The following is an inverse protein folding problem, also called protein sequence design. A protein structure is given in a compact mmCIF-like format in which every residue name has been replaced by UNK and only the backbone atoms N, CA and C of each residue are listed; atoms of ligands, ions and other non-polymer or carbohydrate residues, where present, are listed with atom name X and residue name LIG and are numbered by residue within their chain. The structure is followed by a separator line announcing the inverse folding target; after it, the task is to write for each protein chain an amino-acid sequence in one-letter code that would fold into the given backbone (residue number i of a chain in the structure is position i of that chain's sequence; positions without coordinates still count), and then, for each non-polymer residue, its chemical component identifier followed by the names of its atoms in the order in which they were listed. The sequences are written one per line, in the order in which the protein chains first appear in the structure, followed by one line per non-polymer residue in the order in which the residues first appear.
data_IF_866929498820
#
_entry.id   IF_866929498820
#
_cell.length_a   1.000
_cell.length_b   1.000
_cell.length_c   1.000
_cell.angle_alpha   90.00
_cell.angle_beta   90.00
_cell.angle_gamma   90.00
#
_symmetry.space_group_name_H-M   'P 1'
#
loop_
_entity.id
_entity.type
_entity.pdbx_description
1 polymer ?
#
# COMPACT_ATOMS: atom_id res chain seq x y z
N UNK A 1 -0.78 12.91 49.63
CA UNK A 1 -1.27 12.01 48.59
C UNK A 1 -1.11 12.15 47.08
N UNK A 2 -0.27 11.33 47.16
CA UNK A 2 0.40 11.08 45.56
C UNK A 2 -0.41 10.87 44.41
N UNK A 3 -0.78 11.54 43.58
CA UNK A 3 -1.53 11.12 42.17
C UNK A 3 -0.73 10.14 41.65
N UNK A 4 -1.03 8.94 41.40
CA UNK A 4 -0.56 7.92 40.44
C UNK A 4 -1.56 8.40 39.40
N UNK A 5 -0.30 8.98 38.60
CA UNK A 5 -0.63 9.48 37.22
C UNK A 5 -1.14 8.10 36.41
N UNK A 6 -2.00 8.29 35.94
CA UNK A 6 -2.38 7.06 34.63
C UNK A 6 -1.39 6.65 33.88
N UNK A 7 -0.40 5.69 34.09
CA UNK A 7 0.26 5.40 32.58
C UNK A 7 -1.15 4.95 31.41
N UNK A 8 -1.24 5.91 30.31
CA UNK A 8 -1.97 6.06 29.53
C UNK A 8 -1.25 4.52 28.78
N UNK A 9 -2.15 3.34 28.81
CA UNK A 9 -1.49 1.88 28.21
C UNK A 9 -1.33 2.64 26.73
N UNK A 10 -0.04 2.40 25.98
CA UNK A 10 -0.01 2.62 24.66
C UNK A 10 -0.86 1.45 24.09
N UNK A 11 -1.94 1.85 23.25
CA UNK A 11 -2.14 0.55 22.34
C UNK A 11 -1.45 -0.14 21.20
N UNK A 12 -0.98 -1.26 21.74
CA UNK A 12 0.25 -1.95 20.81
C UNK A 12 -0.32 -2.38 19.92
N UNK A 13 -1.91 -3.03 19.96
CA UNK A 13 -2.75 -3.64 19.07
C UNK A 13 -3.51 -2.71 17.48
N UNK A 14 -2.82 -3.15 16.58
CA UNK A 14 -3.54 -2.81 15.47
C UNK A 14 -4.94 -2.66 15.40
N UNK A 15 -5.91 -2.13 14.58
CA UNK A 15 -7.18 -2.53 14.00
C UNK A 15 -7.27 -3.36 13.06
N UNK A 16 -8.16 -4.17 13.92
CA UNK A 16 -8.52 -4.90 13.31
C UNK A 16 -10.15 -5.55 13.08
N UNK A 17 -11.26 -4.45 13.31
CA UNK A 17 -12.28 -4.61 12.54
C UNK A 17 -12.13 -4.14 11.09
N UNK A 18 -12.67 -5.10 10.23
CA UNK A 18 -12.62 -4.71 9.46
C UNK A 18 -11.77 -5.59 8.21
N UNK A 19 -10.54 -5.75 8.90
CA UNK A 19 -9.34 -6.36 8.12
C UNK A 19 -9.43 -7.58 7.52
N UNK A 20 -9.25 -7.42 6.31
CA UNK A 20 -9.60 -8.18 5.00
C UNK A 20 -8.27 -9.18 4.51
N UNK A 21 -6.95 -7.96 4.60
CA UNK A 21 -5.68 -8.58 4.02
C UNK A 21 -4.77 -8.55 5.04
N UNK A 22 -3.54 -8.91 5.26
CA UNK A 22 -2.92 -8.71 6.32
C UNK A 22 -1.29 -9.40 5.99
N UNK A 23 -0.25 -8.87 5.59
CA UNK A 23 0.50 -8.94 5.23
C UNK A 23 1.82 -8.75 6.28
N UNK A 24 2.08 -9.51 6.84
CA UNK A 24 3.28 -8.59 8.03
C UNK A 24 5.12 -9.65 7.92
N UNK A 25 5.90 -9.42 6.93
CA UNK A 25 6.39 -10.12 6.39
C UNK A 25 7.42 -10.44 7.74
N UNK A 26 7.44 -10.12 8.78
CA UNK A 26 8.09 -10.34 10.08
C UNK A 26 7.54 -11.91 10.51
N UNK A 27 6.25 -11.95 10.42
CA UNK A 27 5.51 -13.39 10.97
C UNK A 27 5.71 -14.33 10.09
N UNK A 28 6.35 -15.56 10.35
CA UNK A 28 6.61 -16.95 9.85
C UNK A 28 5.42 -17.55 9.14
N UNK A 29 3.94 -17.15 9.70
CA UNK A 29 2.78 -17.54 8.71
C UNK A 29 2.73 -16.94 8.00
N UNK A 30 3.09 -15.40 7.68
CA UNK A 30 3.38 -14.67 6.54
C UNK A 30 4.25 -14.76 5.34
N UNK A 31 5.31 -15.39 5.68
CA UNK A 31 6.45 -16.01 4.54
C UNK A 31 7.71 -16.51 5.74
N UNK A 32 7.90 -18.06 4.86
CA UNK A 32 8.54 -18.93 6.18
C UNK A 32 10.21 -18.63 6.19
N UNK A 33 10.50 -17.52 5.45
CA UNK A 33 11.42 -17.36 4.85
C UNK A 33 12.47 -17.76 4.16
N UNK A 34 11.96 -18.54 3.29
CA UNK A 34 11.86 -19.72 2.20
C UNK A 34 11.21 -19.46 0.85
N UNK A 35 12.01 -19.80 0.03
CA UNK A 35 10.68 -20.31 -1.29
C UNK A 35 10.11 -18.68 -1.50
N UNK A 36 9.05 -18.57 -2.66
CA UNK A 36 8.79 -17.90 -3.47
C UNK A 36 6.90 -17.91 -3.03
N UNK A 37 6.85 -18.39 -2.20
CA UNK A 37 5.07 -18.27 -1.32
C UNK A 37 4.69 -17.42 -0.61
N UNK A 38 4.59 -16.27 -0.40
CA UNK A 38 3.84 -15.41 0.94
C UNK A 38 2.02 -15.12 0.95
N UNK A 39 1.99 -16.29 2.03
CA UNK A 39 0.39 -15.88 2.52
C UNK A 39 0.00 -14.83 3.34
N UNK A 40 -0.79 -14.31 3.25
CA UNK A 40 -2.13 -13.60 3.82
C UNK A 40 -2.41 -14.17 4.94
N UNK A 41 -2.40 -13.33 6.02
CA UNK A 41 -2.50 -13.74 7.25
C UNK A 41 -4.36 -13.90 8.06
N UNK A 42 -5.19 -13.33 6.92
CA UNK A 42 -6.67 -13.09 7.44
C UNK A 42 -7.32 -14.15 6.35
N UNK A 43 -6.92 -13.98 5.03
CA UNK A 43 -7.69 -14.77 4.08
C UNK A 43 -7.30 -16.20 3.09
N UNK A 44 -5.70 -16.41 3.66
CA UNK A 44 -5.63 -17.72 3.07
C UNK A 44 -5.31 -17.51 1.70
N UNK A 45 -4.93 -15.95 1.08
CA UNK A 45 -4.67 -15.61 -0.45
C UNK A 45 -2.90 -15.99 -0.23
N UNK A 46 -2.66 -16.66 -1.49
CA UNK A 46 -0.91 -16.86 -1.54
C UNK A 46 -0.75 -16.14 -2.75
N UNK A 47 0.36 -14.97 -2.45
CA UNK A 47 1.29 -14.72 -3.04
C UNK A 47 2.43 -15.05 -3.88
N UNK A 48 3.00 -15.19 -4.95
CA UNK A 48 4.14 -15.50 -5.65
C UNK A 48 5.17 -14.49 -5.56
N UNK A 49 6.14 -14.70 -5.00
CA UNK A 49 7.12 -13.45 -5.78
C UNK A 49 7.91 -13.77 -6.55
N UNK A 50 7.64 -13.27 -7.47
CA UNK A 50 8.66 -13.27 -9.12
C UNK A 50 9.85 -12.14 -9.44
N UNK A 51 10.20 -12.89 -10.33
CA UNK A 51 11.31 -11.93 -10.70
C UNK A 51 13.08 -11.55 -10.61
N UNK A 52 12.55 -11.61 -8.94
CA UNK A 52 13.88 -11.54 -8.12
C UNK A 52 13.55 -10.96 -6.79
N UNK A 53 12.10 -10.51 -6.68
CA UNK A 53 12.00 -10.14 -5.47
C UNK A 53 12.22 -10.93 -4.03
N UNK A 54 13.07 -10.64 -3.71
CA UNK A 54 13.59 -11.32 -2.04
C UNK A 54 13.27 -11.18 -0.63
N UNK A 55 13.28 -11.86 0.09
CA UNK A 55 13.39 -11.83 1.43
C UNK A 55 14.58 -11.15 1.90
N UNK A 56 14.02 -9.96 2.44
CA UNK A 56 15.19 -9.12 3.48
C UNK A 56 14.47 -9.29 5.39
N UNK A 57 16.10 -9.43 5.97
CA UNK A 57 15.69 -9.65 7.33
C UNK A 57 15.72 -7.65 7.99
N UNK A 58 15.57 -6.94 7.49
CA UNK A 58 15.60 -5.33 7.25
C UNK A 58 14.04 -5.20 8.44
N UNK A 59 14.23 -4.69 9.54
CA UNK A 59 13.22 -4.48 10.68
C UNK A 59 12.52 -5.82 10.60
N UNK A 60 12.81 -6.67 11.55
CA UNK A 60 12.28 -8.07 11.61
C UNK A 60 11.67 -9.14 9.83
N UNK A 61 11.90 -8.21 8.85
CA UNK A 61 11.43 -8.74 7.41
C UNK A 61 10.66 -8.06 6.68
N UNK A 62 11.12 -7.88 5.73
CA UNK A 62 10.47 -7.28 4.51
C UNK A 62 10.87 -7.79 3.15
N UNK A 63 10.03 -7.58 2.31
CA UNK A 63 10.59 -8.14 0.69
C UNK A 63 11.20 -7.01 0.34
N UNK A 64 12.36 -7.01 -0.84
CA UNK A 64 12.93 -5.90 -1.26
C UNK A 64 12.87 -6.30 -2.58
N UNK A 65 13.08 -5.03 -3.36
CA UNK A 65 12.34 -4.91 -4.85
C UNK A 65 13.41 -4.07 -5.44
N UNK A 66 13.96 -4.89 -7.05
CA UNK A 66 15.03 -4.24 -7.17
C UNK A 66 14.64 -2.75 -8.46
N UNK A 67 13.30 -2.30 -8.13
CA UNK A 67 12.70 -1.48 -9.08
C UNK A 67 12.95 -1.97 -10.82
N UNK A 68 12.67 -2.49 -11.29
CA UNK A 68 12.81 -2.91 -12.79
C UNK A 68 11.57 -4.00 -13.10
N UNK A 69 11.49 -4.98 -12.25
CA UNK A 69 10.29 -5.64 -12.36
C UNK A 69 9.49 -6.82 -11.22
N UNK A 70 10.23 -6.64 -10.17
CA UNK A 70 10.38 -7.38 -9.23
C UNK A 70 8.80 -7.17 -8.67
N UNK A 71 8.22 -8.01 -7.87
CA UNK A 71 6.78 -7.92 -7.71
C UNK A 71 6.63 -9.28 -7.18
N UNK A 72 5.12 -9.44 -6.09
CA UNK A 72 4.74 -10.27 -5.48
C UNK A 72 2.82 -10.25 -6.19
N UNK A 73 2.85 -11.09 -7.06
CA UNK A 73 1.79 -11.49 -7.84
C UNK A 73 1.03 -12.53 -6.83
N UNK A 74 -0.73 -12.09 -6.73
CA UNK A 74 -1.91 -12.67 -5.81
C UNK A 74 -2.93 -13.01 -6.82
N UNK A 75 -2.55 -12.76 -8.08
CA UNK A 75 -3.75 -12.89 -9.16
C UNK A 75 -4.45 -12.34 -8.96
N UNK A 76 -5.80 -12.66 -9.48
CA UNK A 76 -7.03 -11.63 -9.16
C UNK A 76 -8.33 -12.11 -8.30
N UNK A 77 -8.01 -11.46 -6.66
CA UNK A 77 -8.64 -11.96 -5.97
C UNK A 77 -9.69 -11.15 -5.49
N UNK A 78 -11.13 -12.00 -5.53
CA UNK A 78 -11.99 -11.12 -5.43
C UNK A 78 -12.50 -10.25 -4.30
N UNK A 79 -11.64 -10.43 -3.26
CA UNK A 79 -11.57 -9.53 -2.21
C UNK A 79 -11.26 -7.66 -2.29
N UNK A 80 -10.36 -7.33 -3.02
CA UNK A 80 -10.51 -6.32 -3.40
C UNK A 80 -11.47 -5.44 -4.85
N UNK A 81 -12.20 -6.32 -5.36
CA UNK A 81 -13.65 -5.55 -6.30
C UNK A 81 -14.90 -4.75 -5.47
N UNK A 82 -14.82 -4.66 -4.16
CA UNK A 82 -15.54 -4.00 -3.44
C UNK A 82 -14.99 -3.20 -2.86
N UNK A 83 -16.02 -2.16 -2.98
CA UNK A 83 -15.72 -0.93 -1.73
C UNK A 83 -16.60 -0.76 -1.09
N UNK A 84 -16.54 0.21 0.26
CA UNK A 84 -15.09 0.75 0.64
C UNK A 84 -13.97 -0.22 0.95
N UNK A 85 -12.98 0.30 0.86
CA UNK A 85 -11.45 -0.20 0.58
C UNK A 85 -10.42 1.00 1.22
N UNK A 86 -9.80 0.40 2.37
CA UNK A 86 -8.52 0.81 3.01
C UNK A 86 -6.98 0.32 2.68
N UNK A 87 -6.23 0.54 1.97
CA UNK A 87 -4.97 0.18 1.73
C UNK A 87 -4.15 0.94 2.73
N UNK A 88 -2.78 0.18 3.37
CA UNK A 88 -2.09 0.47 4.09
C UNK A 88 -0.97 -0.11 4.41
N UNK A 89 0.17 0.38 3.79
CA UNK A 89 1.46 -0.18 3.31
C UNK A 89 2.77 0.57 4.27
N UNK A 90 3.17 0.08 4.81
CA UNK A 90 4.91 0.50 5.55
C UNK A 90 5.91 -0.14 4.34
N UNK A 91 6.35 1.07 3.57
CA UNK A 91 7.84 0.88 2.69
C UNK A 91 9.00 1.71 3.28
N UNK A 92 10.10 1.10 2.32
CA UNK A 92 11.22 1.73 2.36
C UNK A 92 11.59 2.21 1.01
N UNK A 93 11.67 3.49 0.44
CA UNK A 93 11.92 4.03 -0.50
C UNK A 93 13.56 3.69 -0.91
N UNK A 94 14.49 3.42 -1.80
CA UNK A 94 16.10 3.22 -2.08
C UNK A 94 16.08 3.72 -3.49
N UNK A 95 15.42 3.94 -3.87
CA UNK A 95 15.69 4.65 -5.29
C UNK A 95 16.59 5.83 -5.67
N UNK A 96 17.70 6.23 -6.07
CA UNK A 96 18.53 6.66 -6.14
C UNK A 96 18.86 7.61 -7.60
N UNK A 97 17.78 6.72 -8.26
CA UNK A 97 17.91 7.10 -9.76
C UNK A 97 16.78 8.18 -10.26
N UNK A 98 16.06 8.44 -9.26
CA UNK A 98 14.92 9.23 -9.47
C UNK A 98 13.64 9.05 -10.65
N UNK A 99 12.90 7.53 -10.43
CA UNK A 99 12.22 6.97 -11.31
C UNK A 99 10.90 7.79 -11.20
N UNK A 100 10.11 7.92 -12.65
CA UNK A 100 9.35 8.44 -12.50
C UNK A 100 8.03 7.52 -11.94
N UNK A 101 8.00 6.61 -11.32
CA UNK A 101 7.05 5.65 -10.72
C UNK A 101 7.80 4.53 -9.62
N UNK A 102 6.95 4.30 -8.59
CA UNK A 102 7.82 3.32 -7.59
C UNK A 102 6.28 2.62 -7.41
N UNK A 103 5.92 1.62 -7.83
CA UNK A 103 4.87 1.03 -7.38
C UNK A 103 4.61 -0.21 -5.68
N UNK A 104 3.78 0.57 -5.11
CA UNK A 104 3.41 -0.05 -4.09
C UNK A 104 2.57 -1.36 -3.78
N UNK A 105 1.40 -0.66 -4.50
CA UNK A 105 0.02 -1.57 -4.62
C UNK A 105 -0.28 -1.74 -5.84
N UNK A 106 -0.76 -2.07 -6.87
CA UNK A 106 -1.45 -1.90 -8.19
C UNK A 106 -2.40 -3.28 -8.09
N UNK A 107 -3.68 -2.78 -8.77
CA UNK A 107 -4.50 -4.01 -9.13
C UNK A 107 -4.72 -3.52 -10.62
N UNK A 108 -4.38 -4.40 -11.60
CA UNK A 108 -3.75 -3.99 -13.00
C UNK A 108 -3.54 -5.45 -14.14
N UNK A 109 -3.58 -4.42 -15.52
CA UNK A 109 -2.86 -5.65 -16.02
C UNK A 109 -1.55 -5.11 -16.89
N UNK A 110 -0.93 -5.79 -18.27
CA UNK A 110 0.46 -5.49 -18.48
C UNK A 110 0.07 -4.59 -20.01
N UNK A 111 -1.26 -3.90 -20.13
CA UNK A 111 -1.67 -3.58 -21.44
C UNK A 111 -1.32 -2.36 -21.68
N UNK A 112 -0.01 -1.38 -21.06
CA UNK A 112 0.33 -0.56 -21.74
C UNK A 112 -0.14 0.76 -21.27
N UNK A 113 -0.80 1.16 -21.08
CA UNK A 113 -1.30 2.36 -20.22
C UNK A 113 -2.18 2.34 -19.27
N UNK A 114 -1.46 3.28 -19.05
CA UNK A 114 -1.45 3.45 -17.01
C UNK A 114 -2.47 4.00 -16.26
N UNK A 115 -3.40 4.83 -17.15
CA UNK A 115 -4.70 5.15 -16.91
C UNK A 115 -5.86 4.55 -17.16
N UNK A 116 -5.70 3.49 -18.10
CA UNK A 116 -7.29 2.87 -18.15
C UNK A 116 -7.06 1.63 -17.85
N UNK A 117 -5.97 0.95 -17.71
CA UNK A 117 -5.95 -0.61 -17.45
C UNK A 117 -6.09 -1.24 -16.16
N UNK A 118 -5.35 -0.20 -14.92
CA UNK A 118 -5.24 -1.00 -13.50
C UNK A 118 -6.88 -0.38 -13.03
N UNK A 119 -7.08 -1.12 -11.94
CA UNK A 119 -8.75 -1.12 -11.02
C UNK A 119 -7.76 -0.47 -10.06
N UNK A 120 -6.99 -0.28 -9.76
CA UNK A 120 -5.76 0.14 -8.44
C UNK A 120 -4.84 0.61 -8.39
N UNK A 121 -4.28 1.55 -8.38
CA UNK A 121 -2.84 2.19 -8.79
C UNK A 121 -2.18 2.57 -6.78
N UNK A 122 -1.80 2.35 -6.28
CA UNK A 122 -1.22 3.29 -5.34
C UNK A 122 0.71 3.42 -4.93
N UNK A 123 1.08 4.44 -5.62
CA UNK A 123 2.69 4.57 -6.46
C UNK A 123 3.14 6.24 -5.54
N UNK A 124 4.25 6.43 -4.99
CA UNK A 124 4.90 7.39 -5.35
C UNK A 124 5.83 7.26 -7.04
N UNK A 125 6.05 9.21 -7.32
CA UNK A 125 7.09 9.15 -8.15
C UNK A 125 8.01 10.61 -7.15
N UNK A 126 9.13 10.35 -8.06
CA UNK A 126 10.15 11.44 -7.45
C UNK A 126 10.25 12.29 -9.02
N UNK A 127 11.52 11.65 -10.10
CA UNK A 127 11.62 12.45 -11.45
C UNK A 127 11.27 13.98 -11.57
N UNK A 128 11.02 14.56 -10.48
CA UNK A 128 10.64 16.34 -10.78
C UNK A 128 9.13 16.36 -10.29
N UNK A 129 8.61 15.10 -9.58
CA UNK A 129 6.84 15.39 -9.07
C UNK A 129 7.09 15.40 -7.94
N UNK A 130 7.86 14.44 -7.17
CA UNK A 130 7.26 14.46 -5.79
C UNK A 130 6.20 14.47 -5.52
N UNK A 131 5.29 13.22 -5.56
CA UNK A 131 3.99 13.46 -5.10
C UNK A 131 3.60 11.59 -5.47
N UNK A 132 2.35 11.78 -4.74
CA UNK A 132 2.05 10.23 -3.88
C UNK A 132 0.98 10.40 -5.73
N UNK A 133 0.66 9.00 -5.94
CA UNK A 133 -0.45 8.76 -6.86
C UNK A 133 -1.46 7.46 -6.21
N UNK A 134 -2.74 7.81 -6.04
CA UNK A 134 -3.75 7.11 -5.84
C UNK A 134 -5.40 7.04 -6.80
N UNK A 135 -5.21 6.13 -7.66
CA UNK A 135 -6.50 5.74 -8.68
C UNK A 135 -6.99 4.54 -8.52
N UNK A 136 -8.18 5.00 -8.66
CA UNK A 136 -9.12 3.73 -9.10
C UNK A 136 -9.66 4.14 -10.33
N UNK A 137 -9.78 2.94 -11.08
CA UNK A 137 -10.28 3.11 -12.30
C UNK A 137 -11.39 2.45 -13.03
N UNK A 138 -12.01 2.81 -14.22
CA UNK A 138 -13.49 1.61 -14.49
C UNK A 138 -12.89 1.25 -15.72
N UNK A 139 -11.82 1.15 -15.85
CA UNK A 139 -11.06 0.43 -17.35
C UNK A 139 -10.83 1.37 -18.11
N UNK A 140 -11.86 2.32 -18.18
CA UNK A 140 -11.84 3.64 -19.43
C UNK A 140 -11.57 4.95 -18.86
N UNK A 141 -11.79 4.65 -17.70
CA UNK A 141 -11.32 6.12 -17.41
C UNK A 141 -10.99 5.97 -15.70
N UNK A 142 -9.96 6.85 -15.07
CA UNK A 142 -10.02 6.93 -13.83
C UNK A 142 -10.98 7.77 -12.95
N UNK A 143 -11.72 7.06 -11.97
CA UNK A 143 -13.08 7.59 -11.17
C UNK A 143 -11.99 8.32 -9.74
N UNK A 144 -11.36 7.26 -9.24
CA UNK A 144 -10.51 8.26 -8.74
C UNK A 144 -9.04 8.91 -9.17
N UNK A 145 -8.56 9.84 -9.14
CA UNK A 145 -7.52 10.60 -9.97
C UNK A 145 -6.82 11.57 -8.71
N UNK A 146 -6.22 10.86 -7.84
CA UNK A 146 -5.60 12.06 -7.13
C UNK A 146 -3.87 11.74 -7.10
N UNK A 147 -3.35 13.14 -7.58
CA UNK A 147 -2.30 13.69 -7.56
C UNK A 147 -1.46 14.40 -6.38
N UNK A 148 -0.80 13.77 -5.37
CA UNK A 148 -1.01 14.96 -4.17
C UNK A 148 0.43 14.88 -3.78
N UNK A 149 1.27 16.51 -4.23
CA UNK A 149 2.81 16.84 -3.90
C UNK A 149 2.47 16.56 -2.57
N UNK A 150 3.66 15.90 -2.17
CA UNK A 150 4.07 15.74 -0.73
C UNK A 150 5.83 15.90 -0.98
N UNK A 151 6.08 16.09 0.74
CA UNK A 151 7.72 15.95 0.99
C UNK A 151 7.87 13.99 0.97
N UNK A 152 8.42 13.62 -0.11
CA UNK A 152 8.27 12.50 0.40
C UNK A 152 9.78 11.74 1.10
N UNK A 153 9.27 11.05 1.65
CA UNK A 153 9.97 9.86 2.39
C UNK A 153 11.69 10.10 2.28
N UNK A 154 12.82 10.65 3.16
CA UNK A 154 13.89 10.58 2.80
C UNK A 154 14.34 9.11 2.18
N UNK A 155 15.51 8.79 0.96
CA UNK A 155 16.03 7.97 0.46
C UNK A 155 16.73 6.92 1.94
N UNK A 156 16.09 5.44 1.95
CA UNK A 156 16.55 4.94 3.07
C UNK A 156 15.51 5.19 4.54
N UNK A 157 14.61 5.67 4.32
CA UNK A 157 13.79 5.94 5.53
C UNK A 157 12.23 5.47 5.23
N UNK A 158 11.73 4.47 6.55
CA UNK A 158 10.44 3.59 6.35
C UNK A 158 10.02 5.13 6.40
N UNK A 159 8.48 4.62 5.84
CA UNK A 159 7.06 5.39 6.06
C UNK A 159 5.89 4.58 5.72
N UNK A 160 4.54 5.32 6.15
CA UNK A 160 3.49 4.67 6.07
C UNK A 160 3.02 5.36 5.72
N UNK A 161 2.07 5.26 4.20
CA UNK A 161 0.48 5.54 3.87
C UNK A 161 -0.16 4.79 3.44
N UNK A 162 -1.40 5.26 3.48
CA UNK A 162 -2.72 4.96 3.91
C UNK A 162 -3.26 5.69 2.65
N UNK A 163 -3.87 4.96 1.87
CA UNK A 163 -4.87 5.39 0.54
C UNK A 163 -5.82 4.60 0.85
N UNK A 164 -7.54 5.43 0.59
CA UNK A 164 -8.66 5.10 1.21
C UNK A 164 -9.67 5.55 0.15
N UNK A 165 -11.32 4.71 -0.35
CA UNK A 165 -11.88 5.55 -0.81
C UNK A 165 -13.31 4.71 -0.39
N UNK A 166 -14.21 5.66 -0.17
CA UNK A 166 -15.39 5.25 0.42
C UNK A 166 -16.58 3.93 -0.54
N UNK A 167 -16.23 4.36 -1.95
CA UNK A 167 -17.04 3.49 -3.15
C UNK A 167 -18.22 4.61 -3.16
N UNK A 168 -18.04 5.82 -2.90
CA UNK A 168 -19.10 6.98 -3.67
C UNK A 168 -18.42 7.79 -4.04
N UNK A 169 -19.68 9.09 -4.67
CA UNK A 169 -19.27 10.59 -5.09
C UNK A 169 -19.38 11.13 -3.94
N UNK A 170 -19.31 10.72 -3.12
CA UNK A 170 -19.68 11.86 -1.93
C UNK A 170 -18.37 12.70 -1.97
N UNK A 171 -19.00 14.10 -1.75
CA UNK A 171 -17.49 15.18 -1.45
C UNK A 171 -16.29 14.45 -0.60
N UNK A 172 -14.80 14.22 -1.25
CA UNK A 172 -14.08 14.00 -0.72
C UNK A 172 -13.80 12.93 -0.36
N UNK A 173 -14.62 11.87 -0.43
CA UNK A 173 -14.86 10.37 -0.49
C UNK A 173 -13.28 9.38 -0.47
N UNK A 174 -12.38 10.47 -1.47
CA UNK A 174 -10.69 9.06 -1.45
C UNK A 174 -10.02 9.93 -0.69
N UNK A 175 -9.22 9.21 0.35
CA UNK A 175 -8.02 10.11 0.86
C UNK A 175 -6.90 9.22 1.08
N UNK A 176 -5.86 9.95 1.29
CA UNK A 176 -4.32 9.85 1.29
C UNK A 176 -3.53 9.78 2.59
N UNK A 177 -3.32 9.41 2.97
CA UNK A 177 -2.27 9.85 4.45
C UNK A 177 -0.77 9.41 3.62
N UNK A 178 -0.23 10.09 4.63
CA UNK A 178 1.23 9.65 4.76
C UNK A 178 1.74 10.07 6.35
N UNK A 179 1.98 8.67 6.56
CA UNK A 179 2.22 8.60 8.35
C UNK A 179 0.82 8.69 9.28
N UNK A 180 0.68 9.94 10.10
CA UNK A 180 -0.60 10.06 10.37
C UNK A 180 -1.03 11.43 9.72
N UNK A 181 -0.63 11.67 8.55
CA UNK A 181 -0.83 13.70 8.16
C UNK A 181 -2.10 13.39 6.61
N UNK A 182 -2.70 13.98 7.02
CA UNK A 182 -3.89 13.98 6.01
C UNK A 182 -2.99 14.14 4.71
N UNK A 183 -2.66 13.98 3.43
CA UNK A 183 -1.75 14.84 2.43
C UNK A 183 -2.52 14.96 1.08
N UNK A 184 -3.94 14.30 0.99
CA UNK A 184 -4.45 14.56 -0.16
C UNK A 184 -6.08 14.00 0.24
N UNK A 185 -6.91 14.91 -0.56
CA UNK A 185 -8.44 14.15 -0.52
C UNK A 185 -9.04 14.59 -1.78
N UNK A 186 -10.29 13.76 -3.01
CA UNK A 186 -10.44 14.20 -3.77
C UNK A 186 -11.98 13.38 -3.84
N UNK A 187 -12.69 14.14 -4.60
CA UNK A 187 -14.24 13.47 -5.03
C UNK A 187 -14.01 12.93 -6.18
N UNK A 188 -14.68 11.32 -5.70
CA UNK A 188 -14.60 10.65 -7.19
C UNK A 188 -15.77 10.59 -8.21
N UNK A 189 -15.65 10.64 -9.33
CA UNK A 189 -16.47 10.75 -10.15
C UNK A 189 -17.14 9.49 -10.89
N UNK A 190 -17.19 8.37 -10.12
CA UNK A 190 -17.79 7.67 -10.66
C UNK A 190 -17.94 6.25 -9.24
N UNK A 191 -18.64 5.08 -9.56
CA UNK A 191 -18.66 4.08 -8.14
C UNK A 191 -18.11 2.65 -8.75
N UNK A 192 -18.20 2.40 -9.88
CA UNK A 192 -18.09 1.47 -10.79
C UNK A 192 -16.84 1.18 -11.30
N UNK A 193 -15.98 0.67 -10.19
CA UNK A 193 -14.35 0.49 -10.86
C UNK A 193 -14.06 -0.65 -11.67
N UNK A 194 -12.92 -0.97 -12.40
CA UNK A 194 -12.85 -2.06 -12.92
C UNK A 194 -12.56 -3.05 -11.95
N UNK A 195 -12.60 -4.55 -12.42
CA UNK A 195 -12.59 -5.78 -10.97
C UNK A 195 -11.41 -7.18 -11.39
N UNK A 196 -11.80 -6.74 -12.98
CA UNK A 196 -11.23 -8.36 -13.64
C UNK A 196 -9.12 -8.15 -13.89
N UNK A 197 -8.73 -7.68 -12.88
CA UNK A 197 -7.19 -7.22 -12.89
C UNK A 197 -6.42 -8.55 -11.86
N UNK A 198 -5.17 -8.59 -11.55
CA UNK A 198 -4.32 -9.21 -11.00
C UNK A 198 -3.95 -8.21 -9.44
N UNK A 199 -3.64 -8.30 -8.74
CA UNK A 199 -3.64 -7.62 -7.46
C UNK A 199 -1.52 -7.61 -7.01
N UNK A 200 -0.91 -7.08 -7.45
CA UNK A 200 0.40 -6.62 -6.94
C UNK A 200 1.10 -5.91 -5.79
N UNK A 201 1.96 -6.57 -5.27
CA UNK A 201 2.99 -5.26 -4.24
C UNK A 201 4.00 -5.37 -4.78
N UNK A 202 4.71 -4.43 -4.79
CA UNK A 202 6.03 -3.79 -4.77
C UNK A 202 6.12 -4.01 -6.66
N UNK A 203 5.27 -4.53 -7.51
CA UNK A 203 4.94 -4.04 -9.08
C UNK A 203 4.59 -3.00 -9.70
N UNK A 204 4.16 -2.58 -10.98
CA UNK A 204 3.58 -1.77 -11.66
C UNK A 204 2.94 -2.67 -12.49
N UNK A 205 1.40 -2.42 -12.50
CA UNK A 205 0.31 -3.25 -13.13
C UNK A 205 0.86 -2.89 -14.72
N UNK A 206 2.11 -2.30 -15.73
CA UNK A 206 2.38 -2.72 -17.06
C UNK A 206 3.84 -3.46 -16.98
N UNK A 207 4.13 -4.15 -17.82
CA UNK A 207 5.22 -4.99 -17.99
C UNK A 207 6.60 -4.17 -18.06
N UNK A 208 6.18 -2.78 -17.97
CA UNK A 208 7.20 -1.81 -17.69
C UNK A 208 8.29 -1.85 -17.68
N UNK A 209 9.25 -1.85 -17.47
CA UNK A 209 10.45 -2.25 -16.67
C UNK A 209 10.78 -0.98 -16.39
N UNK A 210 11.50 -0.77 -15.15
CA UNK A 210 11.39 0.73 -13.96
C UNK A 210 10.63 1.23 -13.89
N UNK A 211 9.44 1.02 -13.54
CA UNK A 211 8.40 1.24 -12.70
C UNK A 211 7.86 0.51 -11.37
N UNK A 212 8.29 -0.59 -11.46
CA UNK A 212 8.01 -0.87 -9.69
C UNK A 212 9.06 -0.40 -9.03
N UNK A 213 8.80 -0.54 -7.38
CA UNK A 213 9.30 -0.35 -6.47
C UNK A 213 11.00 -0.52 -6.35
N UNK A 214 11.65 0.19 -5.77
CA UNK A 214 12.88 0.14 -5.73
C UNK A 214 13.56 0.11 -4.44
N UNK A 215 13.64 -0.55 -3.57
CA UNK A 215 13.02 -0.54 -2.06
C UNK A 215 12.72 -1.54 -1.37
N UNK A 216 12.18 -1.73 -0.31
CA UNK A 216 11.39 -2.43 0.84
C UNK A 216 10.03 -2.58 1.40
N UNK A 217 9.03 -3.34 1.38
CA UNK A 217 7.85 -3.15 1.54
C UNK A 217 7.89 -4.65 3.21
N UNK A 218 7.55 -3.30 3.96
CA UNK A 218 7.40 -4.70 5.45
C UNK A 218 5.95 -4.74 5.31
N UNK A 219 4.59 -4.50 5.17
CA UNK A 219 3.54 -4.67 5.64
C UNK A 219 2.85 -4.22 4.81
N UNK A 220 1.18 -4.28 4.18
CA UNK A 220 0.46 -4.48 3.10
C UNK A 220 -0.45 -4.84 4.04
N UNK A 221 -1.60 -4.27 4.41
CA UNK A 221 -2.79 -4.34 4.81
C UNK A 221 -4.33 -3.72 4.05
N UNK A 222 -5.67 -4.62 3.69
CA UNK A 222 -6.45 -3.78 3.79
C UNK A 222 -7.68 -3.95 4.12
N UNK A 223 -8.47 -2.99 4.25
CA UNK A 223 -9.78 -3.16 5.05
C UNK A 223 -10.71 -2.66 4.77
N UNK A 224 -11.92 -3.79 4.12
CA UNK A 224 -13.43 -3.52 3.79
C UNK A 224 -14.34 -2.15 4.17
N UNK A 225 -13.53 -1.11 4.67
CA UNK A 225 -14.18 0.04 5.33
C UNK A 225 -13.02 1.06 4.86
N UNK A 226 -13.35 2.46 5.35
CA UNK A 226 -12.69 3.41 5.59
C UNK A 226 -11.97 3.71 7.23
N UNK A 227 -10.96 3.92 6.98
CA UNK A 227 -10.89 3.99 8.23
C UNK A 227 -10.69 5.59 8.72
N UNK A 228 -10.53 5.94 10.04
CA UNK A 228 -10.96 7.25 10.68
C UNK A 228 -9.42 7.68 10.94
N UNK A 229 -8.89 8.93 10.66
CA UNK A 229 -8.07 9.08 10.94
C UNK A 229 -7.40 9.10 12.29
N UNK A 230 -8.03 8.36 13.30
CA UNK A 230 -7.50 7.68 14.63
C UNK A 230 -7.18 6.38 14.42
N UNK A 231 -8.06 6.04 13.86
CA UNK A 231 -7.59 4.49 13.31
C UNK A 231 -6.64 3.93 13.03
N UNK A 232 -6.63 4.92 11.90
CA UNK A 232 -4.83 5.46 11.37
C UNK A 232 -3.69 5.61 12.19
N UNK A 233 -3.92 6.44 13.06
CA UNK A 233 -3.00 6.97 14.19
C UNK A 233 -2.66 5.53 14.65
N UNK A 234 -3.73 4.82 15.45
CA UNK A 234 -3.80 3.69 16.29
C UNK A 234 -2.69 2.75 15.50
N UNK A 235 -2.30 2.24 14.12
CA UNK A 235 -1.92 1.25 13.38
C UNK A 235 -0.59 2.10 13.31
N UNK A 236 -0.45 3.09 13.35
CA UNK A 236 0.63 4.03 12.88
C UNK A 236 1.65 3.97 14.21
N UNK A 237 1.22 4.19 15.38
CA UNK A 237 1.71 4.22 16.51
C UNK A 237 2.23 2.94 17.09
N UNK A 238 1.48 1.78 16.51
CA UNK A 238 1.41 0.16 16.99
C UNK A 238 2.72 -0.30 16.54
N UNK A 239 3.00 0.41 15.28
CA UNK A 239 4.56 -0.03 14.60
C UNK A 239 5.54 0.83 14.54
N UNK A 240 5.50 2.25 14.42
CA UNK A 240 6.54 2.89 14.19
C UNK A 240 7.72 2.62 14.73
N UNK A 241 7.40 2.43 16.08
CA UNK A 241 8.48 1.65 16.68
C UNK A 241 9.72 0.95 16.03
N UNK A 242 9.15 -0.18 15.32
CA UNK A 242 10.28 -1.28 14.57
C UNK A 242 10.45 -0.74 13.41
N UNK A 243 9.70 0.54 12.67
CA UNK A 243 10.92 1.46 11.78
C UNK A 243 11.62 2.50 12.39
N UNK A 244 11.84 2.49 13.33
CA UNK A 244 12.53 3.51 14.10
C UNK A 244 11.91 4.84 14.41
N UNK A 245 10.25 5.30 13.68
CA UNK A 245 10.30 6.54 13.93
C UNK A 245 9.07 7.06 15.72
#
# INVERSE_FOLDING_TARGET
MSKIGAIAQSNTSIITDGLIFNMDFSKFACYPRTGTTATDMEGSLAGTAQNGASFSTDNLGAFEFDGVNDEIDFGNPSIFNTYPLTYEVWYKNEDTTNKANNGLINKGNNAGNASQNGAIMLNFRQAGNNDFVFRVSNGSSNIVDMIQSATLPAIGAWAHVVAQWDGTTNSNGAKLYLDTSLIGQVTATGTTPTTARDFYIGGHHDSNTGRGLDGKIAIVRAYNRVLSAEEISINYNALKGRFGL
#
